data_IF_670687471038
#
_entry.id   IF_670687471038
#
_cell.length_a   1.000
_cell.length_b   1.000
_cell.length_c   1.000
_cell.angle_alpha   90.00
_cell.angle_beta   90.00
_cell.angle_gamma   90.00
#
_symmetry.space_group_name_H-M   'P 1'
#
loop_
_entity.id
_entity.type
_entity.pdbx_description
1 polymer ?
#
# COMPACT_ATOMS: atom_id res chain seq x y z
N UNK A 1 -0.75 -4.42 -14.63
CA UNK A 1 -1.13 -4.28 -13.52
C UNK A 1 -0.79 -3.62 -12.40
N UNK A 2 -0.08 -2.45 -12.98
CA UNK A 2 0.03 -1.19 -11.47
C UNK A 2 -0.13 -0.04 -11.47
N UNK A 3 -1.69 0.82 -11.88
CA UNK A 3 -1.97 1.87 -11.75
C UNK A 3 -2.61 1.68 -11.34
N UNK A 4 -3.53 0.83 -10.59
CA UNK A 4 -4.80 0.89 -10.24
C UNK A 4 -4.70 1.35 -8.69
N UNK A 5 -3.95 0.72 -7.89
CA UNK A 5 -3.73 1.35 -6.25
C UNK A 5 -2.98 2.99 -6.31
N UNK A 6 -2.47 3.18 -7.44
CA UNK A 6 -1.82 4.81 -6.96
C UNK A 6 -3.66 5.53 -7.62
N UNK A 7 -4.45 4.85 -8.73
CA UNK A 7 -5.46 5.38 -8.54
C UNK A 7 -6.88 6.07 -7.62
N UNK A 8 -6.98 4.39 -7.08
CA UNK A 8 -7.46 4.22 -6.19
C UNK A 8 -7.09 5.19 -4.88
N UNK A 9 -6.22 5.29 -3.99
CA UNK A 9 -5.22 6.59 -3.71
C UNK A 9 -5.75 7.59 -3.54
N UNK A 10 -5.60 8.41 -5.13
CA UNK A 10 -5.75 9.85 -5.67
C UNK A 10 -7.62 9.74 -5.36
N UNK A 11 -8.33 9.15 -6.11
CA UNK A 11 -9.76 9.02 -5.73
C UNK A 11 -10.18 9.02 -4.36
N UNK A 12 -9.66 8.35 -3.55
CA UNK A 12 -9.91 8.60 -2.11
C UNK A 12 -9.54 9.88 -1.04
N UNK A 13 -8.45 10.19 -1.85
CA UNK A 13 -7.57 11.28 -1.69
C UNK A 13 -8.52 12.51 -1.80
N UNK A 14 -9.15 12.51 -3.25
CA UNK A 14 -10.46 13.79 -3.36
C UNK A 14 -11.91 13.21 -2.38
N UNK A 15 -12.24 12.31 -2.07
CA UNK A 15 -12.85 11.90 -1.42
C UNK A 15 -13.02 13.07 0.23
N UNK A 16 -12.07 12.10 0.68
CA UNK A 16 -11.61 13.20 2.09
C UNK A 16 -11.34 14.47 2.06
N UNK A 17 -10.53 14.62 0.69
CA UNK A 17 -10.84 16.41 0.70
C UNK A 17 -12.40 17.30 0.86
N UNK A 18 -12.98 16.12 -0.22
CA UNK A 18 -14.82 16.52 -0.01
C UNK A 18 -15.25 16.57 1.31
N UNK A 19 -14.81 15.33 1.65
CA UNK A 19 -15.96 14.96 3.04
C UNK A 19 -15.41 15.85 4.35
N UNK A 20 -14.27 16.49 4.43
CA UNK A 20 -13.55 18.04 5.57
C UNK A 20 -13.80 18.88 4.85
N UNK A 21 -14.54 19.50 3.74
CA UNK A 21 -14.58 21.05 3.06
C UNK A 21 -13.00 21.53 3.05
N UNK A 22 -12.26 20.31 2.66
CA UNK A 22 -10.99 21.44 2.11
C UNK A 22 -10.93 22.47 0.96
N UNK A 23 -10.95 23.18 1.58
CA UNK A 23 -11.49 24.22 0.00
C UNK A 23 -10.54 24.16 -1.44
N UNK A 24 -9.29 24.43 -0.78
CA UNK A 24 -8.06 23.89 -1.60
C UNK A 24 -6.89 22.48 -1.83
N UNK A 25 -7.28 21.46 -2.33
CA UNK A 25 -5.78 20.68 -2.01
C UNK A 25 -4.87 21.04 -3.45
N UNK A 26 -4.08 21.39 -3.18
CA UNK A 26 -2.74 20.96 -4.89
C UNK A 26 -3.24 20.00 -5.40
N UNK A 27 -3.31 20.32 -7.01
CA UNK A 27 -2.85 19.21 -8.16
C UNK A 27 -1.55 18.29 -7.48
N UNK A 28 -0.78 18.70 -7.18
CA UNK A 28 0.84 18.37 -6.59
C UNK A 28 0.57 17.60 -5.50
N UNK A 29 -0.36 17.48 -4.91
CA UNK A 29 -0.69 16.63 -3.50
C UNK A 29 -0.67 15.38 -3.78
N UNK A 30 -2.36 15.42 -5.21
CA UNK A 30 -2.35 14.13 -5.61
C UNK A 30 -1.60 13.40 -6.62
N UNK A 31 -0.78 14.06 -7.08
CA UNK A 31 0.17 13.16 -8.03
C UNK A 31 1.47 12.89 -7.35
N UNK A 32 2.04 13.78 -6.13
CA UNK A 32 2.40 12.90 -4.75
C UNK A 32 1.95 11.92 -4.23
N UNK A 33 0.57 12.21 -3.85
CA UNK A 33 0.10 10.49 -3.10
C UNK A 33 0.38 9.52 -3.67
N UNK A 34 -0.39 9.75 -5.31
CA UNK A 34 -0.33 8.87 -6.54
C UNK A 34 1.12 8.05 -6.75
N UNK A 35 2.73 8.56 -6.71
CA UNK A 35 3.91 8.79 -6.80
C UNK A 35 4.31 7.81 -5.71
N UNK A 36 3.86 8.23 -4.62
CA UNK A 36 4.44 7.24 -3.33
C UNK A 36 3.85 6.34 -3.34
N UNK A 37 2.25 5.92 -3.35
CA UNK A 37 2.23 4.55 -3.67
C UNK A 37 2.55 4.14 -4.60
N UNK A 38 2.45 4.50 -5.91
CA UNK A 38 3.49 3.62 -6.69
C UNK A 38 4.62 3.05 -6.30
N UNK A 39 5.49 3.85 -5.63
CA UNK A 39 6.88 3.42 -5.11
C UNK A 39 6.84 2.76 -4.69
N UNK A 40 5.74 2.68 -3.22
CA UNK A 40 5.55 1.71 -2.35
C UNK A 40 5.47 -0.03 -2.93
N UNK A 41 4.07 0.21 -4.18
CA UNK A 41 3.72 -1.32 -4.55
C UNK A 41 5.14 -1.71 -5.49
N UNK A 42 5.98 -1.03 -6.09
CA UNK A 42 7.02 -1.46 -6.84
C UNK A 42 8.46 -1.55 -5.64
N UNK A 43 8.53 -0.78 -5.16
CA UNK A 43 9.48 -1.72 -4.17
C UNK A 43 8.74 -3.07 -3.70
N UNK A 44 7.81 -3.65 -3.05
CA UNK A 44 7.26 -4.41 -2.39
C UNK A 44 7.40 -5.57 -3.50
N UNK A 45 7.00 -5.37 -4.60
CA UNK A 45 7.40 -6.14 -5.78
C UNK A 45 8.12 -6.34 -6.40
N UNK A 46 9.50 -5.67 -5.70
CA UNK A 46 11.21 -5.78 -5.79
C UNK A 46 11.66 -6.49 -4.98
N UNK A 47 10.84 -6.17 -3.84
CA UNK A 47 11.61 -7.23 -2.64
C UNK A 47 10.99 -8.36 -2.36
N UNK A 48 10.04 -8.99 -3.20
CA UNK A 48 8.99 -10.42 -3.78
C UNK A 48 9.85 -11.05 -4.49
N UNK A 49 10.39 -10.20 -5.34
CA UNK A 49 11.39 -10.95 -6.34
C UNK A 49 12.72 -11.22 -6.17
N UNK A 50 13.12 -10.44 -5.02
CA UNK A 50 14.72 -10.91 -4.27
C UNK A 50 14.30 -11.69 -3.05
N UNK A 51 13.75 -12.32 -3.05
CA UNK A 51 13.09 -12.70 -1.54
C UNK A 51 13.57 -14.71 -2.14
N UNK A 52 14.47 -15.50 -2.03
CA UNK A 52 14.53 -16.57 -2.28
C UNK A 52 13.84 -17.55 -1.52
N UNK A 53 12.77 -17.99 -1.89
CA UNK A 53 11.75 -19.13 -2.02
C UNK A 53 10.55 -19.14 -1.73
N UNK A 54 9.51 -20.07 -2.93
CA UNK A 54 8.34 -20.10 -3.25
C UNK A 54 8.05 -20.54 -4.39
N UNK A 55 8.79 -20.78 -4.92
CA UNK A 55 8.39 -21.27 -6.94
C UNK A 55 9.50 -22.26 -6.99
N UNK A 56 10.58 -23.27 -6.53
CA UNK A 56 11.50 -23.91 -6.84
C UNK A 56 10.95 -25.14 -8.49
N UNK A 57 10.97 -24.12 -9.13
CA UNK A 57 9.97 -25.31 -10.37
C UNK A 57 9.81 -24.46 -11.64
N UNK A 58 10.54 -23.19 -11.55
CA UNK A 58 10.04 -22.09 -12.84
C UNK A 58 11.38 -21.28 -13.04
N UNK A 59 12.21 -22.10 -12.66
CA UNK A 59 13.94 -21.27 -12.67
C UNK A 59 14.28 -20.89 -13.98
N UNK A 60 15.00 -21.90 -14.77
CA UNK A 60 15.55 -21.21 -15.73
C UNK A 60 15.70 -20.51 -16.78
N UNK A 61 13.79 -20.28 -17.39
CA UNK A 61 13.80 -19.79 -18.73
C UNK A 61 13.06 -18.01 -18.59
N UNK A 62 12.66 -17.44 -17.49
CA UNK A 62 12.02 -16.26 -16.76
C UNK A 62 12.78 -15.47 -16.18
N UNK A 63 13.90 -15.97 -15.55
CA UNK A 63 14.91 -15.34 -14.68
C UNK A 63 15.58 -14.09 -15.71
N UNK A 64 15.75 -14.48 -16.70
CA UNK A 64 16.65 -13.95 -18.18
C UNK A 64 15.94 -12.29 -18.28
N UNK A 65 14.77 -12.70 -18.93
CA UNK A 65 13.95 -11.42 -19.40
C UNK A 65 13.39 -10.72 -18.21
N UNK A 66 13.56 -11.24 -16.79
CA UNK A 66 13.33 -9.88 -15.41
C UNK A 66 14.71 -8.83 -14.94
N UNK A 67 15.62 -9.96 -15.38
CA UNK A 67 16.76 -8.83 -15.19
C UNK A 67 17.22 -7.63 -15.70
N UNK A 68 16.85 -8.34 -17.06
CA UNK A 68 16.75 -6.78 -17.85
C UNK A 68 16.22 -5.51 -17.94
N UNK A 69 14.48 -5.86 -17.58
CA UNK A 69 13.86 -4.40 -17.23
C UNK A 69 13.78 -3.94 -15.63
N UNK A 70 14.53 -4.83 -14.70
CA UNK A 70 14.61 -4.74 -13.23
C UNK A 70 14.96 -3.17 -13.29
N UNK A 71 16.35 -2.86 -14.33
CA UNK A 71 17.24 -2.05 -14.13
C UNK A 71 16.37 -0.43 -14.80
N UNK A 72 15.66 -1.07 -15.52
CA UNK A 72 14.60 0.06 -15.88
C UNK A 72 13.52 0.50 -14.96
N UNK A 73 13.10 -0.55 -14.29
CA UNK A 73 12.11 -0.21 -12.79
C UNK A 73 12.43 0.45 -11.72
N UNK A 74 14.13 -0.15 -11.55
CA UNK A 74 14.36 0.52 -10.53
C UNK A 74 15.13 1.92 -10.44
N UNK A 75 15.37 2.66 -12.12
CA UNK A 75 15.96 3.45 -12.68
C UNK A 75 14.38 4.35 -12.51
N UNK A 76 13.36 3.98 -13.07
CA UNK A 76 12.12 5.23 -12.86
C UNK A 76 11.64 4.86 -11.50
N UNK A 77 11.66 4.09 -10.68
CA UNK A 77 11.80 4.07 -8.85
C UNK A 77 12.60 5.38 -8.43
N UNK A 78 13.77 5.60 -8.57
CA UNK A 78 14.93 6.54 -8.10
C UNK A 78 13.90 7.57 -8.44
N UNK A 79 13.41 7.85 -10.07
CA UNK A 79 13.18 8.75 -10.61
C UNK A 79 11.84 9.33 -9.97
N UNK A 80 10.65 8.65 -9.79
CA UNK A 80 9.87 8.71 -9.23
C UNK A 80 9.95 8.89 -7.74
N UNK A 81 11.32 8.54 -6.60
CA UNK A 81 11.35 9.17 -5.43
C UNK A 81 11.79 10.29 -5.63
N UNK A 82 12.90 10.87 -5.98
CA UNK A 82 14.07 11.80 -6.15
C UNK A 82 11.95 12.66 -6.32
N UNK A 83 11.35 12.84 -7.83
CA UNK A 83 10.52 13.82 -8.19
C UNK A 83 9.49 13.99 -6.51
N UNK A 84 8.69 12.77 -6.23
CA UNK A 84 8.53 12.44 -4.72
C UNK A 84 8.76 13.81 -3.73
N UNK A 85 10.00 13.92 -3.21
CA UNK A 85 11.20 14.03 -2.50
C UNK A 85 10.89 15.82 -2.65
N UNK A 86 11.02 15.98 -3.73
CA UNK A 86 11.09 17.68 -4.54
C UNK A 86 9.84 17.94 -4.18
N UNK A 87 8.49 17.38 -4.92
CA UNK A 87 7.34 17.80 -4.76
C UNK A 87 6.77 18.48 -3.35
N UNK A 88 7.30 17.34 -2.56
CA UNK A 88 7.06 17.82 -0.99
C UNK A 88 8.01 18.33 -0.05
N UNK A 89 8.93 18.47 -0.58
CA UNK A 89 10.20 19.63 0.06
C UNK A 89 9.38 21.06 -0.77
N UNK A 90 9.40 20.83 -1.46
CA UNK A 90 8.81 22.45 -2.66
C UNK A 90 7.66 23.00 -2.34
N UNK A 91 6.67 21.99 -2.20
CA UNK A 91 5.11 22.60 -2.46
C UNK A 91 4.32 21.56 -1.24
N UNK A 92 5.21 21.25 -0.61
CA UNK A 92 3.59 20.94 0.97
C UNK A 92 4.05 21.95 1.71
N UNK A 93 3.39 22.08 2.85
CA UNK A 93 3.81 22.33 4.24
C UNK A 93 4.02 22.25 5.04
N UNK A 94 5.26 22.74 5.89
CA UNK A 94 6.27 22.11 6.97
C UNK A 94 4.96 21.50 7.63
N UNK A 95 4.10 21.27 8.05
CA UNK A 95 3.10 20.55 8.97
C UNK A 95 3.15 19.40 8.94
N UNK A 96 3.36 19.10 7.19
CA UNK A 96 3.56 17.62 6.89
C UNK A 96 4.75 16.64 7.32
N UNK A 97 5.69 17.43 7.66
CA UNK A 97 6.75 16.21 8.23
C UNK A 97 6.23 15.81 9.59
N UNK A 98 5.53 16.29 10.32
CA UNK A 98 5.14 15.54 12.10
C UNK A 98 4.30 14.80 11.55
N UNK A 99 3.51 14.43 10.34
CA UNK A 99 2.21 13.64 10.28
C UNK A 99 3.37 12.50 9.12
N UNK A 100 4.42 13.00 8.55
CA UNK A 100 5.66 11.93 8.14
C UNK A 100 6.04 11.10 8.31
N UNK A 101 6.29 11.73 9.55
CA UNK A 101 7.05 10.46 10.96
C UNK A 101 6.32 9.06 11.29
N UNK A 102 4.88 9.08 11.69
CA UNK A 102 4.11 8.12 11.80
C UNK A 102 3.66 7.66 10.72
N UNK A 103 3.65 7.91 9.62
CA UNK A 103 3.77 7.33 7.96
C UNK A 103 4.95 6.59 7.67
N UNK A 104 6.23 7.37 8.15
CA UNK A 104 7.30 6.54 7.60
C UNK A 104 7.55 5.08 8.42
N UNK A 105 6.94 5.41 9.91
CA UNK A 105 7.02 3.85 11.11
C UNK A 105 6.26 3.10 10.64
N UNK A 106 5.14 3.19 10.12
CA UNK A 106 4.02 2.81 9.46
C UNK A 106 4.90 2.06 8.48
N UNK A 107 5.04 2.07 7.37
CA UNK A 107 6.11 1.95 6.21
C UNK A 107 7.51 0.88 6.62
N UNK A 108 7.90 1.34 7.18
CA UNK A 108 9.37 0.65 7.94
C UNK A 108 8.64 -0.76 8.60
N UNK A 109 7.42 -0.10 9.53
CA UNK A 109 7.13 -1.91 10.01
C UNK A 109 6.34 -2.68 8.85
N UNK A 110 5.79 -2.58 8.07
CA UNK A 110 5.37 -3.27 6.74
C UNK A 110 7.00 -4.06 5.90
N UNK A 111 7.59 -3.19 5.88
CA UNK A 111 8.73 -3.82 5.11
C UNK A 111 9.39 -4.55 6.05
N UNK A 112 9.50 -4.49 6.91
CA UNK A 112 10.11 -5.10 8.75
C UNK A 112 9.07 -6.41 8.40
N UNK A 113 7.94 -6.35 8.91
CA UNK A 113 7.13 -7.45 8.70
C UNK A 113 6.86 -8.15 7.57
N UNK A 114 7.48 -7.64 6.39
CA UNK A 114 7.57 -8.31 4.79
C UNK A 114 8.77 -9.27 4.97
N UNK A 115 9.88 -8.69 5.16
CA UNK A 115 11.23 -9.43 5.46
C UNK A 115 11.29 -10.51 6.02
N UNK A 116 10.61 -10.64 8.09
CA UNK A 116 10.67 -10.99 8.94
C UNK A 116 9.67 -12.22 8.96
N UNK A 117 8.50 -11.74 8.36
CA UNK A 117 7.28 -13.02 8.16
C UNK A 117 7.50 -13.70 6.89
N UNK A 118 8.36 -14.26 6.72
CA UNK A 118 8.58 -15.38 5.94
C UNK A 118 7.56 -16.52 6.51
N UNK A 119 6.07 -15.78 6.41
CA UNK A 119 5.24 -16.86 6.56
C UNK A 119 5.13 -18.18 5.71
N UNK A 120 5.18 -19.33 5.85
CA UNK A 120 5.10 -20.80 5.21
C UNK A 120 4.31 -20.67 3.98
N UNK A 121 4.07 -21.19 2.78
CA UNK A 121 3.34 -21.38 1.62
C UNK A 121 2.13 -21.58 1.78
N UNK A 122 1.54 -22.14 2.97
CA UNK A 122 0.48 -22.41 3.90
C UNK A 122 -0.50 -21.44 4.66
N UNK A 123 0.11 -20.25 5.31
CA UNK A 123 -0.40 -19.08 5.77
C UNK A 123 -0.29 -18.22 5.28
N UNK A 124 -1.31 -17.19 5.54
CA UNK A 124 -2.22 -15.91 5.46
C UNK A 124 -1.49 -15.05 6.20
N UNK A 125 -0.76 -14.20 5.77
CA UNK A 125 -0.11 -13.10 6.61
C UNK A 125 -0.89 -12.00 6.67
N UNK A 126 -1.94 -12.21 7.51
CA UNK A 126 -3.26 -11.37 8.35
C UNK A 126 -2.29 -9.97 8.79
N UNK A 127 -1.60 -9.93 9.78
CA UNK A 127 -0.39 -9.25 9.95
C UNK A 127 -0.18 -8.42 9.41
N UNK A 128 0.53 -8.83 7.51
CA UNK A 128 0.91 -8.32 6.61
C UNK A 128 0.15 -6.87 6.34
N UNK A 129 -1.25 -7.80 6.17
CA UNK A 129 -2.39 -6.81 5.07
C UNK A 129 -3.00 -5.78 6.79
N UNK A 130 -3.10 -6.01 7.45
CA UNK A 130 -3.61 -5.65 8.28
C UNK A 130 -2.40 -4.14 8.59
N UNK A 131 -1.58 -3.99 8.93
CA UNK A 131 -0.41 -3.08 8.41
C UNK A 131 -0.01 -2.23 7.23
N UNK A 132 -0.60 -2.72 6.20
CA UNK A 132 -0.83 -2.75 4.69
C UNK A 132 -1.82 -1.59 4.71
N UNK A 133 -2.67 -2.01 4.91
CA UNK A 133 -4.06 -1.19 5.13
C UNK A 133 -4.54 -0.05 5.76
N UNK A 134 -3.62 -0.17 7.36
CA UNK A 134 -3.73 1.01 8.13
C UNK A 134 -3.00 2.16 7.34
N UNK A 135 -1.75 1.10 6.38
CA UNK A 135 -0.41 2.74 6.73
C UNK A 135 -0.88 3.05 4.77
N UNK A 136 -1.90 2.12 4.19
CA UNK A 136 -3.03 3.31 3.27
C UNK A 136 -3.45 3.89 3.47
N UNK A 137 -5.02 4.12 4.33
CA UNK A 137 -5.38 4.51 4.77
C UNK A 137 -5.02 5.63 5.67
N UNK A 138 -4.20 5.78 6.50
CA UNK A 138 -3.10 7.19 6.99
C UNK A 138 -3.02 7.75 6.29
N UNK A 139 -1.99 7.32 5.32
CA UNK A 139 -1.01 7.93 3.89
C UNK A 139 -2.28 8.70 3.07
N UNK A 140 -3.45 8.09 2.56
CA UNK A 140 -4.05 8.54 2.08
C UNK A 140 -4.95 9.91 2.88
N UNK A 141 -5.75 9.47 3.71
CA UNK A 141 -6.02 10.59 4.98
C UNK A 141 -5.32 11.55 5.25
N UNK A 142 -3.87 11.50 5.90
CA UNK A 142 -3.31 12.53 6.26
C UNK A 142 -3.05 13.93 5.23
N UNK A 143 -2.89 13.61 3.91
CA UNK A 143 -2.76 14.38 2.72
C UNK A 143 -3.85 15.26 2.53
N UNK A 144 -5.04 14.59 2.80
CA UNK A 144 -5.84 15.75 2.92
C UNK A 144 -6.23 16.38 4.31
N UNK A 145 -5.69 16.42 5.28
CA UNK A 145 -5.73 16.50 6.55
C UNK A 145 -4.59 17.82 6.82
N UNK A 146 -3.74 17.78 6.18
CA UNK A 146 -2.19 18.54 6.58
C UNK A 146 -3.05 19.84 6.04
N UNK A 147 -3.85 20.27 4.99
CA UNK A 147 -4.21 21.51 4.27
C UNK A 147 -5.38 21.95 5.08
N UNK A 148 -5.98 21.33 6.13
CA UNK A 148 -6.92 21.49 7.31
C UNK A 148 -6.82 22.27 8.71
N UNK A 149 -5.73 22.38 9.14
CA UNK A 149 -4.63 22.46 9.80
C UNK A 149 -5.18 22.05 11.58
N UNK A 150 -5.82 20.74 11.13
CA UNK A 150 -6.00 19.69 12.16
C UNK A 150 -4.72 19.93 13.23
N UNK A 151 -5.37 19.23 14.05
CA UNK A 151 -4.38 17.88 15.01
C UNK A 151 -4.24 17.04 14.70
N UNK A 152 -3.14 16.08 14.49
CA UNK A 152 -2.73 14.84 14.49
C UNK A 152 -3.88 13.72 15.26
N UNK A 153 -3.85 13.77 16.73
CA UNK A 153 -4.94 13.14 17.30
C UNK A 153 -6.20 13.52 17.02
N UNK A 154 -7.03 14.62 16.42
CA UNK A 154 -8.47 14.56 15.36
C UNK A 154 -8.29 13.34 14.39
N UNK A 155 -7.31 13.50 13.51
CA UNK A 155 -7.19 12.56 12.83
C UNK A 155 -7.35 11.00 12.70
N UNK A 156 -7.03 10.40 13.56
CA UNK A 156 -6.49 9.61 14.18
C UNK A 156 -8.04 8.90 14.98
N UNK A 157 -8.34 9.46 15.83
CA UNK A 157 -10.01 9.44 16.12
C UNK A 157 -11.00 9.52 14.94
N UNK A 158 -10.76 10.09 13.95
CA UNK A 158 -11.87 10.58 13.13
C UNK A 158 -12.54 9.21 12.84
N UNK A 159 -14.14 9.47 12.80
CA UNK A 159 -14.82 8.39 11.89
C UNK A 159 -14.69 7.92 11.02
N UNK A 160 -13.78 8.67 10.02
CA UNK A 160 -13.59 8.27 8.27
C UNK A 160 -12.38 7.66 8.27
N UNK A 161 -11.57 7.99 9.28
CA UNK A 161 -10.27 7.39 8.98
C UNK A 161 -10.23 6.03 9.33
N UNK A 162 -11.14 5.60 10.47
CA UNK A 162 -11.55 4.29 10.91
C UNK A 162 -11.89 3.67 10.00
N UNK A 163 -13.20 4.13 9.46
CA UNK A 163 -13.81 3.45 8.48
C UNK A 163 -13.35 2.97 7.76
N UNK A 164 -12.35 3.81 6.94
CA UNK A 164 -11.66 3.65 5.89
C UNK A 164 -10.75 3.17 5.88
N UNK A 165 -9.81 2.58 6.92
CA UNK A 165 -8.73 1.80 7.56
C UNK A 165 -9.79 0.46 7.70
N UNK A 166 -10.80 0.07 8.22
CA UNK A 166 -11.59 -1.41 8.21
C UNK A 166 -11.40 -1.41 6.75
N UNK A 167 -12.30 -0.45 5.75
CA UNK A 167 -12.41 -1.09 4.04
C UNK A 167 -11.32 -1.71 3.36
N UNK A 168 -10.13 -0.79 4.06
CA UNK A 168 -8.70 -0.83 3.34
C UNK A 168 -7.92 -2.28 3.80
N UNK A 169 -8.44 -3.30 5.10
CA UNK A 169 -7.83 -3.43 5.96
C UNK A 169 -8.91 -4.98 5.01
N UNK A 170 -10.23 -5.03 5.19
CA UNK A 170 -10.82 -6.24 4.51
C UNK A 170 -10.74 -6.05 2.84
N UNK A 171 -10.83 -5.21 2.29
CA UNK A 171 -10.50 -5.37 0.90
C UNK A 171 -8.76 -6.16 0.47
N UNK A 172 -7.77 -5.73 1.11
CA UNK A 172 -6.35 -6.34 1.05
C UNK A 172 -6.44 -7.64 1.60
N UNK A 173 -7.02 -8.12 2.87
CA UNK A 173 -7.41 -9.75 3.37
C UNK A 173 -8.31 -10.03 2.23
N UNK A 174 -9.64 -9.63 1.70
CA UNK A 174 -10.26 -10.54 0.65
C UNK A 174 -9.61 -11.24 -0.46
N UNK A 175 -9.02 -9.90 -1.34
CA UNK A 175 -7.64 -10.31 -2.28
C UNK A 175 -6.66 -11.20 -1.87
N UNK A 176 -6.04 -11.11 -0.73
CA UNK A 176 -4.88 -12.19 -0.47
C UNK A 176 -6.14 -13.56 -0.10
N UNK A 177 -7.24 -13.57 0.81
CA UNK A 177 -7.62 -14.53 1.24
C UNK A 177 -7.64 -15.56 -1.02
N UNK A 178 -8.61 -14.73 -1.46
CA UNK A 178 -9.01 -15.13 -2.95
C UNK A 178 -7.73 -15.59 -3.44
N UNK A 179 -6.61 -15.08 -3.39
CA UNK A 179 -5.39 -15.36 -4.15
C UNK A 179 -4.73 -16.82 -3.46
N UNK A 180 -5.02 -16.80 -2.23
CA UNK A 180 -5.03 -17.80 -1.33
C UNK A 180 -5.63 -19.30 -2.02
N UNK A 181 -6.99 -19.00 -1.84
CA UNK A 181 -7.81 -19.96 -2.09
C UNK A 181 -7.45 -20.74 -3.81
N UNK A 182 -7.03 -19.78 -4.78
CA UNK A 182 -6.85 -20.01 -6.26
C UNK A 182 -5.65 -20.71 -5.93
N UNK A 183 -4.79 -20.66 -5.23
CA UNK A 183 -3.41 -22.01 -5.39
C UNK A 183 -3.60 -23.01 -4.61
N UNK A 184 -4.53 -23.50 -3.83
CA UNK A 184 -4.91 -24.90 -3.47
C UNK A 184 -5.73 -25.18 -4.65
N UNK A 185 -5.61 -26.43 -4.79
CA UNK A 185 -6.24 -27.42 -5.69
C UNK A 185 -6.84 -28.55 -4.71
N UNK A 186 -6.48 -28.31 -3.42
CA UNK A 186 -7.19 -29.42 -2.61
C UNK A 186 -8.82 -29.45 -2.07
N UNK A 187 -9.83 -29.83 -2.48
CA UNK A 187 -10.86 -29.77 -2.61
C UNK A 187 -11.68 -28.81 -1.11
N UNK A 188 -10.82 -29.42 -0.04
CA UNK A 188 -10.89 -29.33 1.25
C UNK A 188 -10.89 -27.83 1.93
N UNK A 189 -9.33 -27.34 1.45
CA UNK A 189 -8.61 -25.86 1.89
C UNK A 189 -9.45 -25.06 0.88
N UNK A 190 -9.93 -25.06 -0.47
CA UNK A 190 -10.46 -24.17 -1.18
C UNK A 190 -11.91 -23.86 -0.79
N UNK A 191 -12.86 -25.11 -0.39
CA UNK A 191 -14.10 -25.11 0.12
C UNK A 191 -13.86 -24.61 1.87
N UNK A 192 -13.07 -24.60 2.34
CA UNK A 192 -13.35 -23.67 3.61
C UNK A 192 -12.62 -22.15 3.47
N UNK A 193 -11.73 -21.52 2.67
CA UNK A 193 -11.86 -20.12 2.19
C UNK A 193 -13.02 -19.70 1.45
N UNK A 194 -13.62 -20.52 0.62
CA UNK A 194 -14.73 -20.01 -0.25
C UNK A 194 -15.97 -20.21 1.04
N UNK A 195 -15.89 -20.67 1.78
CA UNK A 195 -16.97 -20.61 3.20
C UNK A 195 -16.96 -19.17 3.95
N UNK A 196 -15.50 -18.88 4.26
CA UNK A 196 -15.03 -17.90 4.86
C UNK A 196 -15.46 -16.50 4.18
N UNK A 197 -15.26 -16.57 3.04
CA UNK A 197 -16.02 -16.07 2.04
C UNK A 197 -17.32 -15.36 1.92
N UNK A 198 -18.19 -16.59 2.15
CA UNK A 198 -19.56 -16.66 2.05
C UNK A 198 -20.22 -16.56 3.45
N UNK A 199 -19.65 -16.46 4.63
CA UNK A 199 -20.62 -16.50 5.61
C UNK A 199 -20.64 -14.81 6.10
N UNK A 200 -21.88 -14.61 6.38
CA UNK A 200 -22.43 -12.95 6.68
C UNK A 200 -21.90 -12.55 8.14
#
# INVERSE_FOLDING_TARGET
MSLDAPLVAVVWLYIFAKTWGVDYLPWTAYIALGLIVWIIYVADRLLDASLPDSSSARLEARHDFHRKHQRRFRLLLKIAAVTAVILVVTQMPRAIYGYSVLGGIMISGFFTLSVFSSSGPNEIPHAKNIVAGLTFAYGTAMVAYVFKNFDMSDLIRSPELICFSVLCILNISAIDLWEHASRFNDLETKAGDELALTLP
#
